data_IF_901500496137
#
_entry.id   IF_901500496137
#
_cell.length_a   1.000
_cell.length_b   1.000
_cell.length_c   1.000
_cell.angle_alpha   90.00
_cell.angle_beta   90.00
_cell.angle_gamma   90.00
#
_symmetry.space_group_name_H-M   'P 1'
#
loop_
_entity.id
_entity.type
_entity.pdbx_description
1 polymer ?
#
# COMPACT_ATOMS: atom_id res chain seq x y z
N UNK A 1 -11.43 -28.15 14.09
CA UNK A 1 -11.31 -27.36 13.12
C UNK A 1 -11.58 -26.83 13.36
N UNK A 2 -10.97 -26.82 12.97
CA UNK A 2 -11.38 -25.81 12.81
C UNK A 2 -10.68 -26.05 12.34
N UNK A 3 -10.32 -25.51 12.62
CA UNK A 3 -10.46 -24.76 12.11
C UNK A 3 -9.97 -24.45 11.70
N UNK A 4 -10.11 -24.43 11.52
CA UNK A 4 -10.21 -24.13 11.26
C UNK A 4 -10.34 -23.49 10.53
N UNK A 5 -10.05 -23.81 10.72
CA UNK A 5 -10.39 -22.76 10.29
C UNK A 5 -10.53 -22.24 10.15
N UNK A 6 -10.11 -21.84 10.24
CA UNK A 6 -10.40 -21.48 10.26
C UNK A 6 -10.34 -20.78 10.05
N UNK A 7 -9.58 -20.79 10.06
CA UNK A 7 -9.78 -20.36 9.45
C UNK A 7 -9.80 -20.01 9.28
N UNK A 8 -9.38 -20.02 9.17
CA UNK A 8 -9.37 -19.97 8.57
C UNK A 8 -9.75 -19.33 8.16
N UNK A 9 -9.79 -19.50 7.96
CA UNK A 9 -9.69 -18.72 7.64
C UNK A 9 -9.46 -18.21 7.76
N UNK A 10 -9.28 -18.07 7.27
CA UNK A 10 -9.24 -17.73 6.91
C UNK A 10 -9.17 -17.40 6.63
N UNK A 11 -8.89 -17.36 6.81
CA UNK A 11 -8.08 -17.05 7.08
C UNK A 11 -8.11 -16.63 6.46
N UNK A 12 -8.67 -16.74 6.57
CA UNK A 12 -7.88 -16.64 6.42
C UNK A 12 -7.35 -15.70 5.49
N UNK A 13 -7.12 -16.54 5.40
CA UNK A 13 -6.43 -15.78 5.17
C UNK A 13 -6.46 -14.90 5.06
N UNK A 14 -6.69 -14.91 5.26
CA UNK A 14 -6.41 -14.24 5.27
C UNK A 14 -5.23 -13.55 5.17
N UNK A 15 -5.55 -12.83 4.29
CA UNK A 15 -4.87 -11.82 3.72
C UNK A 15 -4.07 -11.53 5.00
N UNK A 16 -2.66 -11.53 4.81
CA UNK A 16 -2.02 -11.08 6.22
C UNK A 16 -0.95 -10.62 5.63
N UNK A 17 -1.51 -9.46 4.79
CA UNK A 17 -0.19 -8.92 3.71
C UNK A 17 0.05 -7.80 5.14
N UNK A 18 1.10 -7.58 5.64
CA UNK A 18 1.42 -6.69 7.06
C UNK A 18 2.25 -5.87 6.46
N UNK A 19 2.51 -4.68 7.20
CA UNK A 19 3.63 -3.53 7.44
C UNK A 19 5.05 -4.34 6.80
N UNK A 20 5.92 -3.59 5.71
CA UNK A 20 6.97 -3.73 5.73
C UNK A 20 7.77 -2.61 5.89
N UNK A 21 8.54 -1.76 5.00
CA UNK A 21 9.57 -0.63 5.48
C UNK A 21 8.95 0.29 4.37
N UNK A 22 9.24 1.87 5.11
CA UNK A 22 9.28 2.66 4.11
C UNK A 22 10.44 2.59 2.80
N UNK A 23 10.76 2.73 1.50
CA UNK A 23 11.88 3.15 1.20
C UNK A 23 12.25 4.14 0.50
N UNK A 24 11.26 5.08 -0.14
CA UNK A 24 11.58 6.29 -0.27
C UNK A 24 10.57 6.99 -1.28
N UNK A 25 10.95 8.66 -1.58
CA UNK A 25 10.37 8.75 -2.43
C UNK A 25 10.84 9.14 -4.17
N UNK A 26 10.44 8.82 -4.77
CA UNK A 26 11.05 8.45 -6.15
C UNK A 26 10.41 9.63 -6.95
N UNK A 27 11.08 10.66 -7.26
CA UNK A 27 11.07 11.70 -7.80
C UNK A 27 10.49 11.76 -9.27
N UNK A 28 11.51 10.97 -10.28
CA UNK A 28 11.19 10.74 -11.56
C UNK A 28 9.49 10.49 -11.81
N UNK A 29 8.56 9.32 -10.80
CA UNK A 29 7.88 8.73 -11.04
C UNK A 29 6.79 9.60 -10.36
N UNK A 30 7.00 10.32 -9.27
CA UNK A 30 6.46 10.86 -8.26
C UNK A 30 5.31 10.17 -7.34
N UNK A 31 6.50 8.80 -6.77
CA UNK A 31 5.55 7.95 -6.15
C UNK A 31 6.28 8.18 -4.83
N UNK A 32 5.83 7.17 -3.96
CA UNK A 32 6.37 6.57 -2.80
C UNK A 32 6.29 5.69 -2.54
N UNK A 33 7.80 4.67 -2.64
CA UNK A 33 7.77 3.22 -2.46
C UNK A 33 8.06 2.92 -0.91
N UNK A 34 7.52 1.50 -0.96
CA UNK A 34 7.30 1.43 0.40
C UNK A 34 6.83 -0.53 0.10
N UNK A 35 7.17 -0.88 0.84
CA UNK A 35 6.86 -2.24 0.84
C UNK A 35 6.03 -2.68 2.25
N UNK A 36 5.23 -4.12 1.77
CA UNK A 36 4.16 -4.77 2.79
C UNK A 36 5.05 -6.26 2.62
N UNK A 37 4.88 -7.06 3.57
CA UNK A 37 4.89 -8.59 3.58
C UNK A 37 3.94 -9.53 3.79
N UNK A 38 4.43 -10.34 3.14
CA UNK A 38 3.12 -11.63 2.89
C UNK A 38 4.08 -12.27 3.51
N UNK A 39 4.11 -13.41 5.05
CA UNK A 39 4.84 -14.03 5.18
C UNK A 39 6.08 -13.62 5.63
N UNK A 40 6.96 -14.05 4.43
CA UNK A 40 8.24 -14.24 4.35
C UNK A 40 8.75 -13.03 3.02
N UNK A 41 7.64 -12.76 1.89
CA UNK A 41 8.15 -12.21 1.02
C UNK A 41 7.64 -10.64 0.94
N UNK A 42 8.76 -9.95 0.97
CA UNK A 42 8.17 -8.06 0.89
C UNK A 42 7.64 -8.22 -0.45
N UNK A 43 6.67 -7.50 -0.70
CA UNK A 43 5.60 -6.81 -2.15
C UNK A 43 6.30 -5.25 -2.22
N UNK A 44 6.97 -5.25 -3.53
CA UNK A 44 7.36 -3.84 -3.62
C UNK A 44 5.26 -3.07 -3.86
N UNK A 45 5.53 -2.02 -3.77
CA UNK A 45 4.27 -1.07 -3.48
C UNK A 45 4.94 0.37 -3.63
N UNK A 46 3.91 1.42 -4.08
CA UNK A 46 3.62 2.30 -4.87
C UNK A 46 2.76 3.41 -4.45
N UNK A 47 2.67 4.18 -3.90
CA UNK A 47 1.72 4.93 -3.70
C UNK A 47 1.60 6.79 -4.75
N UNK A 48 0.65 6.77 -5.26
CA UNK A 48 1.55 8.36 -6.51
C UNK A 48 1.19 10.07 -5.09
N UNK A 49 1.71 10.35 -5.24
CA UNK A 49 1.92 11.33 -5.30
C UNK A 49 0.44 12.51 -5.35
N UNK A 50 -0.32 12.07 -5.99
CA UNK A 50 -1.58 12.87 -6.06
C UNK A 50 -2.69 12.29 -5.36
N UNK A 51 -2.03 10.79 -5.12
CA UNK A 51 -2.99 10.13 -4.09
C UNK A 51 -3.03 10.82 -2.63
N UNK A 52 -2.01 10.99 -2.32
CA UNK A 52 -1.41 11.33 -1.24
C UNK A 52 -2.11 12.80 -0.66
N UNK A 53 -1.45 13.45 -1.93
CA UNK A 53 -2.55 15.39 -1.82
C UNK A 53 -3.55 14.86 -1.77
N UNK A 54 -4.47 14.09 -2.50
CA UNK A 54 -5.89 13.90 -2.31
C UNK A 54 -6.35 13.22 -0.89
N UNK A 55 -5.97 12.51 -0.54
CA UNK A 55 -6.50 11.69 1.47
C UNK A 55 -6.41 12.96 1.83
N UNK A 56 -5.35 14.45 1.77
CA UNK A 56 -5.30 15.02 2.81
C UNK A 56 -5.75 16.27 2.24
N UNK A 57 -6.24 16.82 1.15
CA UNK A 57 -6.90 17.59 0.27
C UNK A 57 -6.33 18.99 0.53
N UNK A 58 -4.73 18.41 0.28
CA UNK A 58 -3.78 19.63 -0.18
C UNK A 58 -3.35 19.26 -1.87
N UNK A 59 -3.59 20.86 -2.07
CA UNK A 59 -2.72 21.19 -3.54
C UNK A 59 -1.43 20.69 -3.76
N UNK A 60 -0.85 20.93 -2.90
CA UNK A 60 0.51 20.02 -3.24
C UNK A 60 1.08 20.36 -1.60
N UNK A 61 2.70 19.57 -1.89
CA UNK A 61 3.37 19.08 -1.03
C UNK A 61 4.93 18.95 -1.20
N UNK A 62 5.75 19.90 -0.82
CA UNK A 62 7.13 19.63 -0.87
C UNK A 62 7.16 18.16 -1.05
N UNK A 63 8.74 17.95 -1.99
CA UNK A 63 9.34 16.73 -2.17
C UNK A 63 9.94 16.48 -0.76
N UNK A 64 10.49 17.09 0.24
CA UNK A 64 11.25 16.73 1.47
C UNK A 64 10.42 16.42 2.20
N UNK A 65 9.33 17.10 2.12
CA UNK A 65 7.78 16.35 3.43
C UNK A 65 6.94 15.71 2.88
N UNK A 66 7.41 14.96 1.78
CA UNK A 66 6.56 13.24 1.56
C UNK A 66 6.86 12.37 2.05
N UNK A 67 7.58 11.95 2.43
CA UNK A 67 7.89 11.00 3.67
C UNK A 67 7.38 11.32 4.89
N UNK A 68 7.13 12.32 5.50
CA UNK A 68 6.13 12.72 6.72
C UNK A 68 4.70 12.63 6.14
N UNK A 69 4.44 13.17 4.51
CA UNK A 69 2.96 12.54 4.16
C UNK A 69 2.39 11.29 4.70
N UNK A 70 3.60 10.38 3.82
CA UNK A 70 3.19 9.05 4.44
C UNK A 70 2.70 8.48 5.02
N UNK A 71 3.67 8.68 6.16
CA UNK A 71 4.01 8.44 7.92
C UNK A 71 2.66 8.86 8.05
N UNK A 72 2.09 9.94 7.91
CA UNK A 72 0.63 10.33 8.86
C UNK A 72 -0.03 9.73 7.75
N UNK A 73 -0.09 8.98 6.67
CA UNK A 73 -1.67 8.27 5.84
C UNK A 73 -0.93 7.05 5.64
N UNK A 74 -0.35 6.65 6.57
CA UNK A 74 0.33 5.24 6.32
C UNK A 74 -0.60 3.88 6.36
N UNK A 75 -1.57 4.03 7.83
CA UNK A 75 -2.58 3.05 7.99
C UNK A 75 -3.68 3.17 6.55
N UNK A 76 -3.97 4.04 6.24
CA UNK A 76 -5.07 4.48 5.33
C UNK A 76 -4.27 3.56 3.93
N UNK A 77 -3.47 4.12 3.83
CA UNK A 77 -2.15 3.65 2.33
C UNK A 77 -1.82 2.13 2.40
N UNK A 78 -1.47 1.50 3.85
CA UNK A 78 -1.71 0.48 3.95
C UNK A 78 -2.72 -0.34 3.74
N UNK A 79 -3.67 -0.54 4.45
CA UNK A 79 -5.11 -0.87 4.01
C UNK A 79 -5.60 -1.09 2.54
N UNK A 80 -5.38 0.36 2.15
CA UNK A 80 -5.73 -0.09 0.88
C UNK A 80 -4.81 -1.14 0.02
N UNK A 81 -3.73 -1.04 0.08
CA UNK A 81 -2.77 -2.23 -0.44
C UNK A 81 -3.23 -3.50 -0.25
N UNK A 82 -3.83 -3.96 0.85
CA UNK A 82 -4.01 -5.22 1.39
C UNK A 82 -5.34 -5.48 0.59
N UNK A 83 -6.30 -4.12 0.53
CA UNK A 83 -7.41 -4.89 -0.54
C UNK A 83 -7.02 -5.41 -1.49
N UNK A 84 -6.11 -4.58 -2.48
CA UNK A 84 -5.61 -4.75 -3.84
C UNK A 84 -4.82 -6.37 -3.70
N UNK A 85 -4.09 -6.05 -3.05
CA UNK A 85 -3.34 -7.37 -2.42
C UNK A 85 -4.49 -8.70 -2.72
N UNK A 86 -5.46 -9.05 -2.29
CA UNK A 86 -6.48 -9.89 -1.88
C UNK A 86 -7.52 -10.14 -3.13
N UNK A 87 -7.57 -9.10 -4.02
CA UNK A 87 -8.32 -9.17 -5.33
C UNK A 87 -7.11 -9.21 -6.11
N UNK A 88 -5.97 -9.72 -6.14
CA UNK A 88 -5.18 -9.74 -7.12
C UNK A 88 -4.72 -9.19 -8.10
N UNK A 89 -4.63 -7.21 -7.99
CA UNK A 89 -4.62 -6.69 -8.37
C UNK A 89 -2.76 -6.28 -8.77
N UNK A 90 -2.33 -6.58 -9.14
CA UNK A 90 -0.77 -6.68 -9.29
C UNK A 90 -0.44 -5.80 -10.29
N UNK A 91 0.79 -5.07 -10.41
CA UNK A 91 0.99 -4.64 -11.62
C UNK A 91 2.80 -4.39 -11.20
N UNK A 92 3.14 -4.16 -12.48
CA UNK A 92 4.68 -3.72 -12.72
C UNK A 92 5.32 -5.32 -12.89
N UNK A 93 6.77 -5.04 -13.01
CA UNK A 93 8.04 -5.66 -13.03
C UNK A 93 8.86 -5.83 -12.11
N UNK A 94 9.03 -6.20 -11.06
CA UNK A 94 8.04 -7.50 -10.53
C UNK A 94 7.01 -6.47 -10.21
N UNK A 95 6.31 -7.87 -9.66
CA UNK A 95 4.43 -7.56 -9.58
C UNK A 95 4.57 -7.07 -8.17
N UNK A 96 3.66 -5.93 -8.14
CA UNK A 96 3.55 -5.48 -7.19
C UNK A 96 2.26 -4.50 -7.00
N UNK A 97 1.88 -3.64 -6.02
CA UNK A 97 0.94 -3.08 -5.84
C UNK A 97 1.32 -1.58 -6.14
N UNK A 98 0.38 -0.60 -6.66
CA UNK A 98 0.34 0.68 -7.42
C UNK A 98 -0.91 1.52 -7.04
N UNK A 99 -0.25 2.26 -5.99
CA UNK A 99 -2.07 2.86 -5.58
C UNK A 99 -2.46 4.47 -6.09
N UNK A 100 -3.47 4.71 -6.59
CA UNK A 100 -3.64 6.30 -7.53
C UNK A 100 -4.47 6.03 -6.80
N UNK A 101 -5.12 8.16 -7.47
CA UNK A 101 -6.43 8.20 -6.58
C UNK A 101 -7.19 8.03 -6.87
N UNK A 102 -7.33 7.15 -7.91
CA UNK A 102 -8.96 6.28 -8.29
C UNK A 102 -9.16 5.08 -7.29
N UNK A 103 -8.08 4.42 -6.63
CA UNK A 103 -7.90 3.87 -5.06
C UNK A 103 -8.82 4.11 -4.53
N UNK A 104 -8.68 5.01 -4.17
CA UNK A 104 -9.08 5.87 -2.89
C UNK A 104 -10.70 6.75 -3.09
N UNK A 105 -11.15 6.68 -4.04
CA UNK A 105 -12.57 7.45 -4.79
C UNK A 105 -13.59 6.60 -4.11
N UNK A 106 -14.35 6.79 -3.60
CA UNK A 106 -16.18 5.65 -3.26
C UNK A 106 -16.74 5.49 -3.89
#
# INVERSE_FOLDING_TARGET
MNAMRASLTGELGRMTLTRGRLIGYEFDRMVMLFSMVDGQREIPCAISTSAMDDLENLARCQPNQREAQFIRLRDRIEERAARKFAALEFEGNPPGIVLRSIDFQT
#
